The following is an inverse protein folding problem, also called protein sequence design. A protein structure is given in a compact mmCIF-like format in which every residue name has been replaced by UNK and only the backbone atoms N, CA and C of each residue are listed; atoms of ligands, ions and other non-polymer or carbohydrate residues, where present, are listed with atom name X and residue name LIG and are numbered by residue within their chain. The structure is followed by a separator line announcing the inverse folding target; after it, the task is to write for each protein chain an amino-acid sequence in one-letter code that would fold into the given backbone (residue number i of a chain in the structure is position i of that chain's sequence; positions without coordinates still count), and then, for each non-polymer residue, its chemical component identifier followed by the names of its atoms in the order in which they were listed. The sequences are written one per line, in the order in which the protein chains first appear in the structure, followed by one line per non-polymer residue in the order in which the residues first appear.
data_IF_872805012985
#
_entry.id   IF_872805012985
#
_cell.length_a   1.000
_cell.length_b   1.000
_cell.length_c   1.000
_cell.angle_alpha   90.00
_cell.angle_beta   90.00
_cell.angle_gamma   90.00
#
_symmetry.space_group_name_H-M   'P 1'
#
loop_
_entity.id
_entity.type
_entity.pdbx_description
1 polymer ?
#
# COMPACT_ATOMS: atom_id res chain seq x y z
N UNK A 1 -2.40 -14.90 0.11
CA UNK A 1 -1.35 -13.95 -0.27
C UNK A 1 -0.17 -14.73 -0.97
N UNK A 2 0.87 -14.34 -2.19
CA UNK A 2 1.47 -14.99 -2.20
C UNK A 2 2.46 -14.24 -2.54
N UNK A 3 3.89 -14.31 -2.36
CA UNK A 3 5.32 -13.46 -2.27
C UNK A 3 6.45 -14.24 -2.81
N UNK A 4 7.17 -13.74 -4.19
CA UNK A 4 8.29 -13.55 -4.53
C UNK A 4 9.63 -13.01 -4.27
N UNK A 5 10.91 -13.47 -4.10
CA UNK A 5 11.73 -12.86 -4.54
C UNK A 5 11.91 -12.78 -6.49
N UNK A 6 12.38 -11.74 -6.59
CA UNK A 6 12.75 -11.38 -8.37
C UNK A 6 14.40 -10.57 -8.32
N UNK A 7 15.16 -10.45 -8.84
CA UNK A 7 16.11 -9.78 -9.12
C UNK A 7 16.21 -9.23 -10.48
N UNK A 8 16.72 -7.98 -10.44
CA UNK A 8 16.67 -6.98 -11.90
C UNK A 8 17.49 -8.35 -12.98
N UNK A 9 16.79 -8.05 -13.96
CA UNK A 9 17.57 -8.42 -15.35
C UNK A 9 18.64 -7.87 -15.95
N UNK A 10 19.69 -8.51 -16.64
CA UNK A 10 21.16 -7.97 -17.60
C UNK A 10 20.13 -6.41 -18.33
N UNK A 11 18.83 -6.69 -18.70
CA UNK A 11 18.72 -5.28 -19.31
C UNK A 11 17.48 -4.15 -18.71
N UNK A 12 17.63 -4.52 -17.18
CA UNK A 12 16.90 -3.54 -16.22
C UNK A 12 15.84 -3.73 -16.06
N UNK A 13 15.14 -4.88 -16.14
CA UNK A 13 13.78 -5.39 -16.25
C UNK A 13 13.76 -6.34 -15.39
N UNK A 14 12.93 -5.96 -14.09
CA UNK A 14 11.93 -6.92 -13.09
C UNK A 14 11.20 -7.73 -13.78
N UNK A 15 11.38 -8.81 -13.36
CA UNK A 15 10.95 -10.10 -13.79
C UNK A 15 9.71 -10.73 -12.83
N UNK A 16 8.58 -10.79 -13.34
CA UNK A 16 7.30 -11.62 -12.21
C UNK A 16 7.11 -12.63 -12.23
N UNK A 17 7.53 -13.46 -11.56
CA UNK A 17 8.03 -15.13 -11.29
C UNK A 17 6.85 -15.95 -11.51
N UNK A 18 6.83 -16.68 -12.31
CA UNK A 18 5.68 -17.62 -13.12
C UNK A 18 4.89 -18.00 -11.57
N UNK A 19 5.75 -18.36 -10.82
CA UNK A 19 4.38 -18.90 -9.34
C UNK A 19 3.59 -17.76 -9.18
N UNK A 20 3.71 -16.58 -9.14
CA UNK A 20 2.55 -15.12 -8.98
C UNK A 20 2.20 -14.70 -10.18
N UNK A 21 2.52 -14.97 -11.02
CA UNK A 21 2.19 -13.96 -12.92
C UNK A 21 0.43 -14.74 -12.87
N UNK A 22 0.22 -15.90 -12.44
CA UNK A 22 -1.26 -16.51 -12.61
C UNK A 22 -2.03 -15.43 -12.42
N UNK A 23 -2.92 -14.84 -13.98
CA UNK A 23 -4.43 -14.38 -13.83
C UNK A 23 -3.61 -13.17 -14.85
N UNK A 24 -2.12 -13.01 -15.26
CA UNK A 24 -1.95 -12.05 -15.81
C UNK A 24 -1.68 -12.01 -17.24
N UNK A 25 -1.93 -11.49 -18.25
CA UNK A 25 -2.37 -11.63 -19.60
C UNK A 25 -1.36 -11.12 -20.53
N UNK A 26 -1.17 -11.59 -21.99
CA UNK A 26 0.21 -11.18 -22.66
C UNK A 26 -0.63 -9.78 -23.21
N UNK A 27 -0.12 -8.51 -23.26
CA UNK A 27 -0.52 -7.76 -23.78
C UNK A 27 -1.35 -6.67 -22.82
N UNK A 28 -1.37 -7.30 -21.53
CA UNK A 28 -2.05 -6.82 -20.28
C UNK A 28 -1.06 -4.89 -19.73
N UNK A 29 -1.79 -4.37 -19.85
CA UNK A 29 -1.32 -2.55 -19.48
C UNK A 29 -1.04 -2.72 -17.99
N UNK A 30 -0.40 -2.29 -17.22
CA UNK A 30 -0.12 -1.56 -15.96
C UNK A 30 0.05 -0.23 -15.65
N UNK A 31 -0.37 0.17 -14.53
CA UNK A 31 -0.07 1.71 -14.33
C UNK A 31 1.20 1.66 -13.35
N UNK A 32 2.17 1.96 -13.51
CA UNK A 32 3.48 1.99 -12.56
C UNK A 32 3.68 3.09 -12.19
N UNK A 33 3.82 3.50 -10.42
CA UNK A 33 4.01 4.37 -9.61
C UNK A 33 4.91 4.33 -8.59
N UNK A 34 5.98 4.71 -8.89
CA UNK A 34 7.02 5.10 -7.85
C UNK A 34 6.86 5.87 -6.92
N UNK A 35 6.98 5.52 -5.57
CA UNK A 35 6.80 6.22 -4.49
C UNK A 35 8.19 6.05 -3.47
N UNK A 36 9.23 6.86 -3.54
CA UNK A 36 10.21 7.04 -2.95
C UNK A 36 11.11 5.36 -3.19
N UNK A 37 11.19 4.39 -2.51
CA UNK A 37 12.29 2.97 -2.35
C UNK A 37 10.87 1.81 -2.99
N UNK A 38 9.67 2.51 -3.21
CA UNK A 38 8.33 1.20 -3.43
C UNK A 38 8.00 1.31 -4.97
N UNK A 39 7.72 0.49 -5.07
CA UNK A 39 6.64 0.47 -6.78
C UNK A 39 5.74 -0.12 -6.54
N UNK A 40 4.36 0.57 -6.86
CA UNK A 40 2.97 -0.22 -6.90
C UNK A 40 2.52 0.02 -8.49
N UNK A 41 2.40 -1.50 -8.69
CA UNK A 41 1.89 -1.95 -9.96
C UNK A 41 0.27 -2.27 -9.98
N UNK A 42 -0.27 -1.39 -10.84
CA UNK A 42 -1.75 -1.63 -10.99
C UNK A 42 -2.52 -2.12 -12.70
N UNK A 43 -3.21 -3.24 -12.86
CA UNK A 43 -4.06 -3.19 -14.15
C UNK A 43 -4.41 -1.84 -14.07
N UNK A 44 -4.40 -1.18 -15.61
CA UNK A 44 -5.34 -0.65 -16.34
C UNK A 44 -6.58 -1.00 -15.94
N UNK A 45 -6.91 -1.91 -16.70
CA UNK A 45 -8.48 -2.24 -16.14
C UNK A 45 -9.22 -2.28 -15.53
N UNK A 46 -8.15 -2.30 -14.06
CA UNK A 46 -9.18 -2.26 -12.33
C UNK A 46 -8.47 -0.87 -11.82
N UNK A 47 -8.51 0.43 -12.71
CA UNK A 47 -8.74 0.81 -12.83
C UNK A 47 -9.77 1.71 -12.59
N UNK A 48 -10.25 2.02 -11.20
CA UNK A 48 -11.90 3.14 -11.18
C UNK A 48 -11.75 3.88 -10.95
N UNK A 49 -12.73 4.88 -11.01
CA UNK A 49 -13.15 5.92 -10.17
C UNK A 49 -12.21 6.21 -7.99
N UNK A 50 -12.27 4.78 -8.26
CA UNK A 50 -11.49 4.82 -6.82
C UNK A 50 -9.94 4.69 -6.60
N UNK A 51 -9.31 4.72 -7.45
CA UNK A 51 -7.87 4.19 -7.79
C UNK A 51 -7.35 5.84 -7.17
N UNK A 52 -7.76 6.75 -6.57
CA UNK A 52 -7.04 7.90 -6.38
C UNK A 52 -7.07 7.80 -4.92
N UNK A 53 -8.49 6.95 -4.25
CA UNK A 53 -8.80 6.77 -2.82
C UNK A 53 -7.54 5.23 -2.61
N UNK A 54 -7.44 4.40 -3.51
CA UNK A 54 -6.92 3.55 -3.33
C UNK A 54 -4.88 3.78 -3.54
N UNK A 55 -4.55 4.65 -4.17
CA UNK A 55 -3.15 5.57 -3.93
C UNK A 55 -3.21 6.17 -2.59
N UNK A 56 -3.77 6.98 -1.91
CA UNK A 56 -4.08 7.66 -1.14
C UNK A 56 -4.06 6.84 -0.02
N UNK A 57 -4.36 5.73 0.59
CA UNK A 57 -4.51 4.73 1.51
C UNK A 57 -3.35 3.94 1.50
N UNK A 58 -2.99 3.70 0.37
CA UNK A 58 -1.35 3.23 0.13
C UNK A 58 -0.29 4.12 1.27
N UNK A 59 -0.36 5.01 0.34
CA UNK A 59 0.26 6.15 1.17
C UNK A 59 0.49 6.42 2.50
N UNK A 60 -0.97 6.23 2.97
CA UNK A 60 -1.50 6.88 4.13
C UNK A 60 -0.83 5.53 5.04
N UNK A 61 -0.87 4.45 4.97
CA UNK A 61 -0.57 3.11 5.45
C UNK A 61 0.91 2.87 5.49
N UNK A 62 1.76 3.25 4.11
CA UNK A 62 3.29 3.68 4.01
C UNK A 62 3.98 4.35 5.55
N UNK A 63 2.89 5.77 5.09
CA UNK A 63 3.10 6.94 6.24
C UNK A 63 3.24 6.23 8.18
N UNK A 64 2.16 5.78 7.92
CA UNK A 64 1.88 4.85 9.42
C UNK A 64 2.45 3.92 9.83
N UNK A 65 2.94 3.44 8.75
CA UNK A 65 4.09 2.26 9.25
C UNK A 65 5.17 2.29 9.43
N UNK A 66 5.92 3.61 8.63
CA UNK A 66 6.90 4.36 9.05
C UNK A 66 7.42 5.32 9.89
N UNK A 67 5.78 5.71 10.73
CA UNK A 67 5.86 6.26 11.76
C UNK A 67 5.77 5.10 13.22
N UNK A 68 5.29 4.24 13.08
CA UNK A 68 5.18 3.26 14.04
C UNK A 68 6.77 2.01 13.83
N UNK A 69 7.32 2.14 12.63
CA UNK A 69 8.71 1.73 12.87
C UNK A 69 9.97 2.65 13.27
N UNK A 70 9.38 4.09 13.46
CA UNK A 70 10.25 5.31 14.80
C UNK A 70 9.79 4.98 16.21
N UNK A 71 8.90 4.44 16.19
CA UNK A 71 8.37 5.04 17.29
C UNK A 71 7.61 5.86 17.51
N UNK A 72 7.16 6.48 16.82
CA UNK A 72 6.09 7.65 16.36
C UNK A 72 4.75 7.07 17.19
N UNK A 73 4.56 6.65 17.74
CA UNK A 73 3.44 6.23 18.22
C UNK A 73 2.85 7.07 19.50
N UNK A 74 1.78 6.76 20.10
CA UNK A 74 1.33 6.60 21.70
C UNK A 74 0.85 5.47 21.95
N UNK A 75 1.10 5.20 23.08
CA UNK A 75 0.55 3.92 23.85
C UNK A 75 -0.90 4.41 25.06
N UNK A 76 -1.89 4.22 25.10
CA UNK A 76 -3.18 4.47 25.98
C UNK A 76 -3.80 3.20 26.19
N UNK A 77 -4.14 3.29 27.67
CA UNK A 77 -5.02 2.16 28.02
C UNK A 77 -6.77 1.94 27.16
N UNK A 78 -6.95 1.03 27.15
CA UNK A 78 -8.34 0.97 26.47
C UNK A 78 -9.39 1.63 26.67
N UNK A 79 -9.61 1.85 28.09
CA UNK A 79 -10.56 2.68 28.98
C UNK A 79 -10.56 4.20 28.71
N UNK A 80 -8.93 4.82 28.73
CA UNK A 80 -9.01 5.92 27.83
C UNK A 80 -8.70 6.27 26.34
N UNK A 81 -8.42 5.67 25.78
CA UNK A 81 -9.10 5.74 24.79
C UNK A 81 -10.58 5.73 23.88
N UNK A 82 -11.85 4.85 24.87
CA UNK A 82 -12.67 4.96 24.54
C UNK A 82 -13.20 6.47 24.78
N UNK A 83 -12.39 6.90 26.03
CA UNK A 83 -13.66 8.21 26.60
C UNK A 83 -12.80 9.31 25.58
N UNK A 84 -11.58 9.25 25.59
CA UNK A 84 -10.81 10.20 24.17
C UNK A 84 -12.22 10.47 23.11
N UNK A 85 -12.29 8.87 22.47
CA UNK A 85 -13.71 9.17 21.02
C UNK A 85 -14.92 9.58 21.41
N UNK A 86 -15.59 9.05 22.66
CA UNK A 86 -16.79 10.13 23.35
C UNK A 86 -16.51 11.34 23.56
N UNK A 87 -15.46 11.71 23.49
CA UNK A 87 -15.01 13.52 24.16
C UNK A 87 -15.16 14.23 22.40
N UNK A 88 -14.81 13.48 21.63
CA UNK A 88 -14.53 14.07 20.32
C UNK A 88 -15.95 14.57 19.77
N UNK A 89 -16.61 13.29 19.81
CA UNK A 89 -17.82 13.91 19.17
C UNK A 89 -19.08 15.15 19.52
N UNK A 90 -18.74 15.65 21.14
CA UNK A 90 -19.69 16.86 21.34
C UNK A 90 -18.73 17.93 21.20
N UNK A 91 -17.52 18.12 20.18
CA UNK A 91 -17.01 19.33 19.84
C UNK A 91 -17.43 19.59 18.05
N UNK A 92 -18.08 18.90 17.49
CA UNK A 92 -19.14 19.21 16.49
C UNK A 92 -20.13 19.72 16.63
#
# INVERSE_FOLDING_TARGET
MQIAITRMSSKGQIVIPAEIRKGIEVGEEFVIIKNENRFILKRVKDIDENFRDDLEFAKRTEDAWKKYEKGEFKETDGEEFLKSLATQENKR
#
